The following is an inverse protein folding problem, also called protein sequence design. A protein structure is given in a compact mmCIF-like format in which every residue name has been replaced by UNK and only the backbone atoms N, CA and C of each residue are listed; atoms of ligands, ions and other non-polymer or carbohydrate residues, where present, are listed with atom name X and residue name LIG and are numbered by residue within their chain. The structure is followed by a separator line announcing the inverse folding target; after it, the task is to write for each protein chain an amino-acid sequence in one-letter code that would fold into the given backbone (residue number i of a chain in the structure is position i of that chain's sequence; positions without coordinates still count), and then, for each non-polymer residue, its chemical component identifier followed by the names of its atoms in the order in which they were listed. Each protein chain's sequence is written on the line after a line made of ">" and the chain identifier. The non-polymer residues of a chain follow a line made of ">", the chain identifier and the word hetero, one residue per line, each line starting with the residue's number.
data_IF_997773609626
#
_entry.id   IF_997773609626
#
_cell.length_a   1.000
_cell.length_b   1.000
_cell.length_c   1.000
_cell.angle_alpha   90.00
_cell.angle_beta   90.00
_cell.angle_gamma   90.00
#
_symmetry.space_group_name_H-M   'P 1'
#
loop_
_entity.id
_entity.type
_entity.pdbx_description
1 polymer ?
#
# COMPACT_ATOMS: atom_id res chain seq x y z
N UNK A 1 36.61 -42.07 53.69
CA UNK A 1 36.47 -42.58 51.87
C UNK A 1 35.61 -41.67 51.56
N UNK A 2 36.57 -40.62 50.90
CA UNK A 2 35.82 -39.13 50.08
C UNK A 2 35.98 -39.76 48.58
N UNK A 3 34.72 -40.06 47.78
CA UNK A 3 34.45 -40.32 46.10
C UNK A 3 34.47 -38.98 45.56
N UNK A 4 35.20 -38.57 44.63
CA UNK A 4 35.25 -36.96 44.30
C UNK A 4 34.76 -37.66 42.78
N UNK A 5 33.65 -36.89 42.43
CA UNK A 5 32.73 -36.37 41.26
C UNK A 5 33.36 -35.78 40.29
N UNK A 6 33.84 -35.92 39.87
CA UNK A 6 34.23 -34.85 38.41
C UNK A 6 33.15 -35.02 37.44
N UNK A 7 32.56 -33.86 37.25
CA UNK A 7 31.65 -33.05 36.63
C UNK A 7 32.45 -32.57 35.37
N UNK A 8 32.98 -33.03 34.38
CA UNK A 8 33.10 -32.53 32.98
C UNK A 8 31.98 -31.96 32.60
N UNK A 9 31.98 -30.49 32.39
CA UNK A 9 31.13 -29.60 31.79
C UNK A 9 31.44 -29.66 29.83
N UNK A 10 30.95 -30.27 29.08
CA UNK A 10 30.88 -30.37 27.52
C UNK A 10 30.06 -28.89 27.44
N UNK A 11 31.09 -27.69 26.87
CA UNK A 11 30.39 -26.61 26.32
C UNK A 11 30.03 -26.97 24.78
N UNK A 12 29.16 -27.39 24.32
CA UNK A 12 28.79 -27.84 23.02
C UNK A 12 29.24 -25.88 22.66
N UNK A 13 29.85 -25.34 21.74
CA UNK A 13 29.48 -23.96 20.95
C UNK A 13 29.06 -24.15 20.09
N UNK A 14 27.88 -24.21 19.26
CA UNK A 14 27.12 -24.00 18.49
C UNK A 14 27.92 -22.84 17.63
N UNK A 15 28.04 -22.76 16.61
CA UNK A 15 28.71 -21.85 14.83
C UNK A 15 26.85 -21.27 14.92
N UNK A 16 27.00 -19.73 15.94
CA UNK A 16 25.62 -19.28 15.20
C UNK A 16 25.98 -19.07 13.38
N UNK A 17 25.45 -19.75 12.77
CA UNK A 17 25.47 -18.46 11.18
C UNK A 17 24.70 -17.69 11.04
N UNK A 18 25.30 -16.69 11.04
CA UNK A 18 24.47 -15.40 10.41
C UNK A 18 24.58 -15.40 9.30
N UNK A 19 23.47 -15.96 9.05
CA UNK A 19 22.37 -15.69 7.96
C UNK A 19 22.54 -14.17 7.40
N UNK A 20 23.23 -13.55 7.09
CA UNK A 20 24.10 -12.00 6.38
C UNK A 20 22.81 -12.00 5.08
N UNK A 21 21.40 -11.84 5.47
CA UNK A 21 20.74 -11.47 4.13
C UNK A 21 21.51 -10.12 3.75
N UNK A 22 22.19 -10.17 2.24
CA UNK A 22 22.82 -10.08 1.50
C UNK A 22 21.36 -8.33 0.97
N UNK A 23 21.81 -7.83 1.88
CA UNK A 23 20.75 -6.37 1.07
C UNK A 23 21.60 -6.07 -0.61
N UNK A 24 20.95 -6.12 -1.54
CA UNK A 24 21.19 -6.22 -2.59
C UNK A 24 21.78 -4.19 -2.82
N UNK A 25 23.02 -4.11 -2.79
CA UNK A 25 24.24 -2.84 -2.92
C UNK A 25 23.77 -2.49 -3.87
N UNK A 26 23.24 -1.20 -3.10
CA UNK A 26 21.88 -0.34 -4.24
C UNK A 26 22.45 0.39 -5.39
N UNK A 27 22.11 -0.31 -6.42
CA UNK A 27 21.84 0.24 -7.66
C UNK A 27 21.11 1.25 -7.65
N UNK A 28 21.14 2.10 -7.59
CA UNK A 28 20.29 3.49 -7.70
C UNK A 28 19.44 3.11 -8.55
N UNK A 29 17.95 2.60 -8.62
CA UNK A 29 17.08 2.61 -10.02
C UNK A 29 16.84 4.02 -10.39
N UNK A 30 16.99 3.95 -11.64
CA UNK A 30 16.64 5.46 -12.51
C UNK A 30 15.68 5.37 -13.18
N UNK A 31 14.36 6.22 -13.12
CA UNK A 31 13.49 6.62 -13.33
C UNK A 31 12.83 6.54 -15.27
N UNK A 32 13.84 6.90 -15.54
CA UNK A 32 14.33 7.18 -16.99
C UNK A 32 14.53 5.82 -17.55
N UNK A 33 14.53 4.83 -16.43
CA UNK A 33 14.71 3.18 -17.46
C UNK A 33 13.21 2.76 -17.75
N UNK A 34 12.24 3.37 -16.83
CA UNK A 34 10.63 2.90 -17.55
C UNK A 34 10.58 2.90 -19.07
N UNK A 35 10.54 1.92 -19.91
CA UNK A 35 9.45 1.99 -21.22
C UNK A 35 8.25 2.85 -21.29
N UNK A 36 8.25 3.24 -22.22
CA UNK A 36 7.02 3.68 -22.91
C UNK A 36 5.80 3.39 -22.81
N UNK A 37 6.24 2.00 -23.25
CA UNK A 37 4.74 0.90 -22.79
C UNK A 37 4.30 0.94 -21.27
N UNK A 38 5.01 0.73 -20.79
CA UNK A 38 4.91 0.53 -19.16
C UNK A 38 4.53 1.89 -18.20
N UNK A 39 4.73 2.88 -19.22
CA UNK A 39 4.24 4.43 -18.17
C UNK A 39 3.11 4.54 -18.74
N UNK A 40 2.94 4.15 -20.17
CA UNK A 40 1.33 4.16 -20.41
C UNK A 40 0.44 2.99 -19.80
N UNK A 41 0.80 1.93 -20.07
CA UNK A 41 0.06 0.86 -18.90
C UNK A 41 0.05 1.64 -17.34
N UNK A 42 1.22 1.78 -16.39
CA UNK A 42 1.06 2.19 -15.21
C UNK A 42 -0.51 3.78 -14.80
N UNK A 43 -0.33 4.36 -15.97
CA UNK A 43 -1.56 5.92 -16.41
C UNK A 43 -2.57 4.99 -16.73
N UNK A 44 -2.79 3.92 -17.21
CA UNK A 44 -3.82 3.28 -17.71
C UNK A 44 -4.88 2.70 -16.29
N UNK A 45 -3.93 2.21 -15.70
CA UNK A 45 -4.03 1.15 -14.29
C UNK A 45 -4.45 2.74 -13.30
N UNK A 46 -3.60 3.49 -13.20
CA UNK A 46 -4.37 4.79 -12.34
C UNK A 46 -5.56 5.33 -12.70
N UNK A 47 -5.92 5.51 -14.04
CA UNK A 47 -6.95 6.14 -14.33
C UNK A 47 -8.23 5.18 -13.89
N UNK A 48 -7.78 3.52 -13.87
CA UNK A 48 -9.55 2.77 -13.66
C UNK A 48 -8.96 2.73 -11.91
N UNK A 49 -8.05 2.88 -11.28
CA UNK A 49 -8.27 3.18 -10.02
C UNK A 49 -9.17 4.52 -9.43
N UNK A 50 -8.37 5.66 -9.91
CA UNK A 50 -9.12 7.08 -10.18
C UNK A 50 -10.67 6.73 -10.03
N UNK A 51 -11.32 5.84 -11.41
CA UNK A 51 -12.79 5.77 -11.72
C UNK A 51 -13.31 4.71 -10.45
N UNK A 52 -12.50 3.30 -10.33
CA UNK A 52 -13.15 3.14 -9.28
C UNK A 52 -14.00 3.96 -7.52
N UNK A 53 -12.59 4.83 -7.72
CA UNK A 53 -12.71 5.35 -6.19
C UNK A 53 -14.16 6.56 -6.51
N UNK A 54 -14.08 7.49 -7.65
CA UNK A 54 -14.87 7.98 -7.97
C UNK A 54 -16.42 7.66 -7.65
N UNK A 55 -16.47 6.62 -8.48
CA UNK A 55 -17.97 5.37 -8.57
C UNK A 55 -18.08 5.07 -7.47
N UNK A 56 -17.44 4.21 -6.26
CA UNK A 56 -17.45 3.82 -5.55
C UNK A 56 -18.23 4.88 -4.06
N UNK A 57 -17.54 6.43 -4.61
CA UNK A 57 -17.16 7.15 -3.36
C UNK A 57 -18.90 8.02 -3.85
N UNK A 58 -19.69 7.73 -5.09
CA UNK A 58 -21.03 8.17 -5.35
C UNK A 58 -22.11 7.80 -4.33
N UNK A 59 -21.38 6.35 -4.76
CA UNK A 59 -22.54 5.45 -3.81
C UNK A 59 -22.36 5.46 -2.23
N UNK A 60 -21.54 5.95 -1.72
CA UNK A 60 -21.15 5.59 -0.55
C UNK A 60 -21.78 7.26 -0.13
N UNK A 61 -21.37 8.43 -1.02
CA UNK A 61 -22.38 9.71 -0.67
C UNK A 61 -23.16 10.03 -0.56
N UNK A 62 -24.38 8.69 -0.90
CA UNK A 62 -25.60 8.62 -0.88
C UNK A 62 -26.51 7.51 1.13
N UNK A 63 -25.46 7.17 1.53
CA UNK A 63 -25.57 6.13 2.42
C UNK A 63 -25.60 7.26 3.34
N UNK A 64 -26.36 7.32 4.98
CA UNK A 64 -26.48 7.99 6.00
C UNK A 64 -25.01 7.34 6.58
N UNK A 65 -24.00 7.50 6.60
CA UNK A 65 -23.29 7.29 7.43
C UNK A 65 -22.05 8.27 7.13
N UNK A 66 -21.01 8.18 8.50
CA UNK A 66 -19.98 8.99 8.61
C UNK A 66 -19.11 9.32 7.49
N UNK A 67 -18.78 10.19 6.63
CA UNK A 67 -17.75 10.52 5.76
C UNK A 67 -16.31 9.78 5.61
N UNK A 68 -15.95 9.88 7.02
CA UNK A 68 -14.59 8.64 7.28
C UNK A 68 -15.15 7.13 7.15
N UNK A 69 -15.82 6.70 7.39
CA UNK A 69 -16.72 5.70 7.64
C UNK A 69 -16.53 5.16 5.95
N UNK A 70 -17.23 6.09 5.32
CA UNK A 70 -17.46 5.71 3.87
C UNK A 70 -16.29 6.17 3.25
N UNK A 71 -15.23 7.04 3.22
CA UNK A 71 -14.19 7.33 2.94
C UNK A 71 -13.33 5.97 3.06
N UNK A 72 -13.12 5.28 4.22
CA UNK A 72 -12.19 3.70 4.71
C UNK A 72 -13.14 2.49 3.58
N UNK A 73 -14.57 2.88 3.05
CA UNK A 73 -15.66 1.92 2.17
C UNK A 73 -14.96 1.58 1.14
N UNK A 74 -15.03 2.89 0.13
CA UNK A 74 -14.28 3.10 -1.08
C UNK A 74 -13.10 3.22 -1.06
N UNK A 75 -12.18 3.25 -0.08
CA UNK A 75 -10.75 2.93 -0.57
C UNK A 75 -10.47 1.47 -0.58
N UNK A 76 -11.38 0.60 0.48
CA UNK A 76 -11.04 -0.73 0.44
C UNK A 76 -11.99 -1.31 -0.70
N UNK A 77 -12.92 -1.34 -1.50
CA UNK A 77 -13.34 -1.16 -2.45
C UNK A 77 -12.50 -1.68 -3.45
N UNK A 78 -11.78 -0.27 -3.81
CA UNK A 78 -11.13 -0.20 -4.81
C UNK A 78 -9.66 -0.75 -4.68
N UNK A 79 -9.38 -1.24 -3.44
CA UNK A 79 -7.57 -2.08 -3.35
C UNK A 79 -7.41 -3.18 -4.45
N UNK A 80 -7.95 -3.69 -5.20
CA UNK A 80 -7.54 -5.01 -6.61
C UNK A 80 -7.08 -3.60 -7.04
N UNK A 81 -7.38 -2.41 -7.57
CA UNK A 81 -7.43 -1.51 -8.80
C UNK A 81 -5.56 -1.16 -8.55
N UNK A 82 -5.80 -0.53 -7.04
CA UNK A 82 -4.45 -0.01 -6.53
C UNK A 82 -3.41 -1.23 -6.30
N UNK A 83 -3.60 -2.42 -6.91
CA UNK A 83 -2.55 -3.88 -6.66
C UNK A 83 -2.39 -3.94 -8.37
N UNK A 84 -3.46 -3.46 -9.02
CA UNK A 84 -2.86 -3.93 -10.52
C UNK A 84 -1.75 -3.03 -10.99
N UNK A 85 -1.59 -1.61 -10.51
CA UNK A 85 -0.41 -0.18 -10.43
C UNK A 85 1.10 -0.96 -9.94
N UNK A 86 0.70 -1.24 -8.23
CA UNK A 86 1.73 -2.65 -7.99
C UNK A 86 2.46 -3.47 -8.94
N UNK A 87 1.41 -4.63 -9.12
CA UNK A 87 1.90 -5.54 -10.47
C UNK A 87 2.69 -4.61 -11.39
N UNK A 88 2.35 -3.90 -12.25
CA UNK A 88 2.88 -3.42 -13.41
C UNK A 88 4.28 -3.07 -13.66
N UNK A 89 3.94 -2.26 -12.07
CA UNK A 89 5.37 -1.57 -11.64
C UNK A 89 6.60 -2.90 -11.39
N UNK A 90 6.34 -3.72 -10.61
CA UNK A 90 7.26 -5.02 -10.04
C UNK A 90 7.59 -6.02 -11.42
N UNK A 91 6.54 -6.26 -12.34
CA UNK A 91 6.83 -6.99 -13.49
C UNK A 91 7.73 -6.12 -14.28
N UNK A 92 8.02 -5.12 -14.67
CA UNK A 92 8.57 -3.86 -15.36
C UNK A 92 9.86 -3.77 -14.35
N UNK A 93 10.39 -4.22 -13.44
CA UNK A 93 11.90 -4.53 -12.84
C UNK A 93 11.78 -3.50 -11.81
N UNK A 94 11.00 -2.34 -11.61
CA UNK A 94 10.78 -1.39 -10.63
C UNK A 94 10.91 -1.50 -8.93
N UNK A 95 12.08 -1.19 -8.66
CA UNK A 95 12.22 -1.95 -6.82
C UNK A 95 10.94 -1.97 -6.02
N UNK A 96 10.64 -2.62 -5.02
CA UNK A 96 9.49 -3.17 -4.20
C UNK A 96 8.87 -1.92 -3.35
N UNK A 97 9.91 -1.10 -2.66
CA UNK A 97 10.51 0.15 -2.48
C UNK A 97 10.14 1.34 -2.40
N UNK A 98 10.19 1.46 -4.24
CA UNK A 98 9.97 2.38 -4.92
C UNK A 98 8.63 2.75 -5.50
N UNK A 99 7.93 1.26 -5.94
CA UNK A 99 6.58 0.66 -5.81
C UNK A 99 5.64 1.22 -4.68
N UNK A 100 6.15 0.40 -3.20
CA UNK A 100 5.24 1.09 -2.40
C UNK A 100 4.69 2.66 -1.98
N UNK A 101 6.12 3.32 -2.27
CA UNK A 101 6.29 4.55 -2.01
C UNK A 101 5.33 5.44 -3.20
N UNK A 102 5.04 4.93 -4.06
CA UNK A 102 4.66 5.71 -5.51
C UNK A 102 2.69 5.08 -4.66
N UNK A 103 2.22 4.20 -4.20
CA UNK A 103 0.89 3.85 -4.19
C UNK A 103 0.71 4.20 -2.90
N UNK A 104 1.51 4.29 -1.86
CA UNK A 104 1.31 4.83 -0.34
C UNK A 104 0.78 6.77 -0.89
N UNK A 105 1.68 7.32 -1.66
CA UNK A 105 1.44 8.90 -2.29
C UNK A 105 -0.11 8.66 -2.59
N UNK A 106 -0.13 7.69 -3.72
CA UNK A 106 -1.58 7.78 -4.69
C UNK A 106 -2.74 7.53 -3.93
N UNK A 107 -2.51 6.51 -2.65
CA UNK A 107 -3.36 6.14 -2.16
C UNK A 107 -4.30 7.47 -1.11
N UNK A 108 -2.93 8.24 -0.39
CA UNK A 108 -3.12 8.94 0.63
C UNK A 108 -3.67 10.41 -0.58
N UNK A 109 -3.23 10.69 -1.47
CA UNK A 109 -3.70 11.80 -2.60
C UNK A 109 -5.39 11.65 -2.74
N UNK A 110 -5.61 10.26 -2.75
CA UNK A 110 -7.12 10.06 -3.48
C UNK A 110 -7.96 9.75 -2.06
N UNK A 111 -7.45 9.20 -1.76
CA UNK A 111 -8.08 9.65 0.53
C UNK A 111 -8.25 10.96 0.87
N UNK A 112 -7.34 11.69 0.62
CA UNK A 112 -8.13 12.98 0.97
C UNK A 112 -8.90 14.07 -0.03
N UNK A 113 -9.05 14.24 -1.50
CA UNK A 113 -10.49 14.40 -2.40
C UNK A 113 -11.26 13.44 -2.18
N UNK A 114 -11.48 12.17 -1.56
CA UNK A 114 -12.65 11.34 -1.39
C UNK A 114 -13.05 11.91 0.09
N UNK A 115 -12.68 12.03 0.92
CA UNK A 115 -12.77 12.40 2.61
C UNK A 115 -13.75 13.64 2.44
N UNK A 116 -13.02 14.94 1.27
CA UNK A 116 -13.01 16.21 0.84
C UNK A 116 -14.60 16.09 0.89
N UNK A 117 -15.03 15.87 -0.37
CA UNK A 117 -15.86 15.24 -0.99
C UNK A 117 -16.96 15.28 -0.43
N UNK A 118 -17.12 13.67 0.39
CA UNK A 118 -17.64 13.32 1.32
C UNK A 118 -18.58 14.24 2.32
N UNK A 119 -17.10 14.68 3.07
CA UNK A 119 -17.29 15.77 4.21
C UNK A 119 -18.74 16.64 3.52
N UNK A 120 -18.61 17.70 2.42
CA UNK A 120 -19.65 17.73 1.53
C UNK A 120 -21.24 17.48 1.72
N UNK A 121 -21.05 16.12 0.35
CA UNK A 121 -22.22 15.30 0.93
C UNK A 121 -22.87 15.36 1.85
N UNK A 122 -22.29 14.83 2.75
CA UNK A 122 -22.45 14.91 4.78
C UNK A 122 -22.81 16.05 5.14
N UNK A 123 -22.57 17.12 4.89
CA UNK A 123 -22.86 18.45 5.52
C UNK A 123 -24.17 18.94 4.29
N UNK A 124 -24.38 18.70 2.91
CA UNK A 124 -24.99 19.16 2.03
C UNK A 124 -26.64 18.29 2.83
N UNK A 125 -26.31 16.91 3.30
CA UNK A 125 -27.57 15.88 4.05
C UNK A 125 -28.17 16.58 5.08
N UNK A 126 -27.00 17.14 5.95
CA UNK A 126 -27.47 17.54 7.15
C UNK A 126 -28.36 18.79 7.44
N UNK A 127 -27.80 19.74 6.05
CA UNK A 127 -28.59 20.83 6.30
C UNK A 127 -30.10 21.04 5.27
N UNK A 128 -30.30 19.69 4.94
CA UNK A 128 -31.80 19.45 4.36
C UNK A 128 -31.58 20.13 2.45
N UNK A 129 -30.17 20.13 2.05
CA UNK A 129 -29.81 20.94 0.79
C UNK A 129 -30.04 20.04 -0.43
N UNK A 130 -30.08 18.65 -0.08
CA UNK A 130 -30.73 17.88 -0.79
C UNK A 130 -32.26 17.41 -0.56
N UNK A 131 -33.10 17.75 -1.64
CA UNK A 131 -34.45 17.17 -1.82
C UNK A 131 -34.57 16.50 -3.05
#
# INVERSE_FOLDING_TARGET
>A
MKKALLFALCVLSLPVLAAETAQPSGATWNGSELSEATIKQVQADKHSYTQCIYKEAQKQGYQKIDSRVATDAVMKQCEKELSKIRSTFIDSGVPAIITDRFLKKTRIEMTRKILKSLIFAEAARKSGATQ
#
